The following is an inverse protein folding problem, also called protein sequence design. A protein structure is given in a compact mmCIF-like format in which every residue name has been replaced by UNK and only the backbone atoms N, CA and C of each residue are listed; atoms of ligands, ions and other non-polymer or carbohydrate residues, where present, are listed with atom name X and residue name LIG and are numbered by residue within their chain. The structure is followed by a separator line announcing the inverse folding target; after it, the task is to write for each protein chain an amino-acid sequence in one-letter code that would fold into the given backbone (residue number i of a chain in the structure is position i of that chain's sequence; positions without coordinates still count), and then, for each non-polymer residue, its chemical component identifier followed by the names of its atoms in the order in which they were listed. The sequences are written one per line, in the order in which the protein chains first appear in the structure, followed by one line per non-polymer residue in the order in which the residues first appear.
data_IF_785023339544
#
_entry.id   IF_785023339544
#
_cell.length_a   1.000
_cell.length_b   1.000
_cell.length_c   1.000
_cell.angle_alpha   90.00
_cell.angle_beta   90.00
_cell.angle_gamma   90.00
#
_symmetry.space_group_name_H-M   'P 1'
#
loop_
_entity.id
_entity.type
_entity.pdbx_description
1 polymer ?
#
# COMPACT_ATOMS: atom_id res chain seq x y z
N UNK A 1 -52.68 7.23 -18.66
CA UNK A 1 -51.13 6.88 -19.39
C UNK A 1 -50.68 8.51 -18.95
N UNK A 2 -49.53 8.58 -18.66
CA UNK A 2 -47.91 7.82 -18.22
C UNK A 2 -47.78 8.01 -17.18
N UNK A 3 -47.04 7.32 -16.02
CA UNK A 3 -45.96 8.28 -14.64
C UNK A 3 -44.84 8.60 -15.44
N UNK A 4 -44.50 9.45 -15.36
CA UNK A 4 -42.68 10.00 -15.94
C UNK A 4 -42.31 9.88 -14.23
N UNK A 5 -41.46 8.51 -14.38
CA UNK A 5 -40.35 8.25 -13.12
C UNK A 5 -39.19 8.98 -14.31
N UNK A 6 -38.89 10.15 -13.77
CA UNK A 6 -37.79 10.65 -14.02
C UNK A 6 -36.68 10.14 -13.15
N UNK A 7 -36.30 9.02 -13.51
CA UNK A 7 -35.07 8.47 -12.70
C UNK A 7 -33.55 9.43 -13.00
N UNK A 8 -33.62 10.07 -12.02
CA UNK A 8 -32.41 10.49 -11.89
C UNK A 8 -30.90 9.96 -11.82
N UNK A 9 -30.19 9.21 -12.70
CA UNK A 9 -29.23 8.44 -12.27
C UNK A 9 -28.07 9.35 -11.33
N UNK A 10 -27.89 9.02 -10.52
CA UNK A 10 -27.29 9.45 -9.36
C UNK A 10 -25.65 8.83 -10.00
N UNK A 11 -24.74 9.82 -10.39
CA UNK A 11 -23.67 9.49 -10.55
C UNK A 11 -22.81 9.16 -9.44
N UNK A 12 -22.78 8.42 -8.22
CA UNK A 12 -21.93 7.83 -7.80
C UNK A 12 -20.83 7.41 -8.50
N UNK A 13 -19.78 8.38 -9.05
CA UNK A 13 -19.01 7.55 -9.40
C UNK A 13 -17.67 8.89 -9.00
N UNK A 14 -16.84 8.02 -8.45
CA UNK A 14 -15.23 8.07 -8.17
C UNK A 14 -14.91 9.40 -7.33
N UNK A 15 -14.89 8.97 -6.07
CA UNK A 15 -13.98 9.47 -5.13
C UNK A 15 -13.07 7.86 -4.89
N UNK A 16 -12.78 7.49 -5.66
CA UNK A 16 -11.68 6.15 -5.24
C UNK A 16 -10.44 6.62 -6.45
N UNK A 17 -10.19 7.34 -6.77
CA UNK A 17 -9.23 7.57 -6.94
C UNK A 17 -7.81 7.71 -6.22
N UNK A 18 -7.76 7.32 -5.56
CA UNK A 18 -6.08 6.81 -4.56
C UNK A 18 -5.84 5.26 -4.04
N UNK A 19 -7.02 4.73 -4.29
CA UNK A 19 -6.51 2.76 -4.01
C UNK A 19 -6.85 2.15 -5.20
N UNK A 20 -5.74 1.12 -5.44
CA UNK A 20 -5.98 0.44 -6.37
C UNK A 20 -6.99 -0.78 -6.67
N UNK A 21 -7.13 -0.92 -7.31
CA UNK A 21 -8.29 -2.63 -7.70
C UNK A 21 -7.52 -2.99 -7.30
N UNK A 22 -8.58 -4.69 -7.04
CA UNK A 22 -8.05 -6.43 -6.47
C UNK A 22 -6.92 -6.59 -7.62
N UNK A 23 -8.05 -6.10 -9.03
CA UNK A 23 -7.01 -6.67 -10.20
C UNK A 23 -5.83 -5.94 -10.58
N UNK A 24 -5.77 -4.52 -10.21
CA UNK A 24 -4.14 -3.77 -10.29
C UNK A 24 -3.31 -4.55 -9.39
N UNK A 25 -3.98 -4.61 -8.09
CA UNK A 25 -3.26 -5.50 -6.66
C UNK A 25 -2.59 -6.50 -7.17
N UNK A 26 -2.93 -7.84 -8.01
CA UNK A 26 -2.77 -9.02 -8.37
C UNK A 26 -1.47 -8.85 -9.50
N UNK A 27 -1.82 -8.23 -10.22
CA UNK A 27 -1.21 -7.71 -11.49
C UNK A 27 0.43 -7.25 -11.09
N UNK A 28 0.16 -6.52 -10.01
CA UNK A 28 1.47 -5.77 -9.45
C UNK A 28 2.02 -6.69 -8.65
N UNK A 29 1.71 -7.66 -7.79
CA UNK A 29 2.29 -8.72 -7.30
C UNK A 29 3.23 -9.65 -7.98
N UNK A 30 2.51 -10.27 -9.20
CA UNK A 30 2.48 -10.70 -10.02
C UNK A 30 3.84 -10.54 -11.25
N UNK A 31 3.41 -8.95 -11.11
CA UNK A 31 5.31 -8.74 -11.48
C UNK A 31 6.01 -8.35 -10.86
N UNK A 32 5.80 -7.88 -9.85
CA UNK A 32 7.01 -8.45 -8.60
C UNK A 32 7.95 -9.21 -8.55
N UNK A 33 6.94 -10.29 -8.18
CA UNK A 33 7.47 -11.98 -8.11
C UNK A 33 8.54 -12.13 -9.27
N UNK A 34 7.97 -12.01 -10.69
CA UNK A 34 9.02 -12.11 -11.79
C UNK A 34 10.00 -11.38 -12.34
N UNK A 35 10.19 -10.09 -10.97
CA UNK A 35 11.08 -8.69 -11.34
C UNK A 35 11.73 -8.63 -10.68
N UNK A 36 13.21 -9.24 -10.34
CA UNK A 36 14.33 -8.06 -9.09
C UNK A 36 14.35 -6.86 -9.71
N UNK A 37 14.44 -6.34 -10.61
CA UNK A 37 14.33 -4.59 -11.31
C UNK A 37 12.91 -4.29 -10.52
N UNK A 38 11.86 -4.68 -10.59
CA UNK A 38 10.64 -4.07 -10.53
C UNK A 38 10.66 -4.28 -8.64
N UNK A 39 10.70 -5.57 -8.22
CA UNK A 39 11.01 -4.70 -6.77
C UNK A 39 11.46 -4.16 -6.35
N UNK A 40 12.65 -3.28 -6.90
CA UNK A 40 14.33 -2.40 -6.72
C UNK A 40 13.30 -1.01 -6.72
N UNK A 41 12.41 -0.88 -8.12
CA UNK A 41 11.99 0.06 -8.50
C UNK A 41 10.64 0.31 -7.32
N UNK A 42 9.89 -0.26 -7.42
CA UNK A 42 9.16 -0.70 -6.03
C UNK A 42 9.05 0.05 -4.70
N UNK A 43 10.32 -0.45 -4.21
CA UNK A 43 11.20 -0.03 -3.30
C UNK A 43 11.79 1.22 -3.16
N UNK A 44 11.99 2.13 -4.20
CA UNK A 44 12.31 3.22 -4.63
C UNK A 44 10.81 4.15 -4.65
N UNK A 45 10.13 3.84 -5.04
CA UNK A 45 8.91 4.55 -5.39
C UNK A 45 8.18 4.40 -3.68
N UNK A 46 8.06 3.57 -3.45
CA UNK A 46 7.14 3.37 -1.67
C UNK A 46 8.19 4.82 -0.76
N UNK A 47 10.00 4.74 -1.42
CA UNK A 47 10.55 5.70 -0.26
C UNK A 47 10.30 7.39 -0.96
N UNK A 48 10.10 7.46 -2.23
CA UNK A 48 9.96 8.52 -2.70
C UNK A 48 8.68 9.15 -2.13
N UNK A 49 7.59 8.10 -1.45
CA UNK A 49 6.20 8.62 -0.94
C UNK A 49 6.28 9.11 0.28
N UNK A 50 7.48 9.14 1.04
CA UNK A 50 7.99 9.70 2.26
C UNK A 50 8.62 11.17 2.28
N UNK A 51 7.77 12.25 3.12
CA UNK A 51 8.14 13.80 2.96
C UNK A 51 9.32 13.99 4.19
N UNK A 52 9.83 12.58 4.72
CA UNK A 52 10.86 13.03 5.95
C UNK A 52 10.03 13.09 7.24
N UNK A 53 9.39 13.42 7.23
CA UNK A 53 8.53 14.09 8.83
C UNK A 53 8.00 12.83 9.62
N UNK A 54 7.88 11.84 9.18
CA UNK A 54 7.41 10.43 9.44
C UNK A 54 8.79 9.37 9.89
N UNK A 55 10.03 9.94 9.68
CA UNK A 55 11.14 8.93 10.06
C UNK A 55 11.28 8.18 11.52
N UNK A 56 11.07 8.96 12.22
CA UNK A 56 11.22 8.62 13.39
C UNK A 56 10.14 7.50 14.53
N UNK A 57 8.98 7.86 14.07
CA UNK A 57 7.82 6.52 14.41
C UNK A 57 8.36 5.15 13.72
N UNK A 58 8.55 5.32 12.46
CA UNK A 58 9.16 4.12 11.33
C UNK A 58 10.17 3.50 12.15
N UNK A 59 11.35 4.36 12.52
CA UNK A 59 12.58 3.63 13.00
C UNK A 59 12.31 3.06 14.21
N UNK A 60 11.20 3.32 15.06
CA UNK A 60 10.48 2.69 16.32
C UNK A 60 10.21 1.87 16.04
N UNK A 61 9.46 1.53 14.78
CA UNK A 61 8.47 0.10 14.33
C UNK A 61 9.38 -0.41 13.23
N UNK A 62 10.66 -0.49 12.91
CA UNK A 62 11.58 -1.24 12.46
C UNK A 62 12.53 -1.84 12.81
N UNK A 63 12.78 -0.86 14.39
CA UNK A 63 14.17 -1.06 15.05
C UNK A 63 14.72 -0.70 14.28
N UNK A 64 15.20 0.69 13.42
CA UNK A 64 16.45 0.89 13.32
C UNK A 64 16.92 2.23 13.32
N UNK A 65 17.51 2.39 13.01
CA UNK A 65 18.10 4.04 12.85
C UNK A 65 17.23 5.09 11.56
N UNK A 66 16.95 6.43 12.13
CA UNK A 66 15.90 7.13 11.34
C UNK A 66 16.31 7.54 10.05
N UNK A 67 17.74 7.38 9.47
CA UNK A 67 18.37 7.43 8.49
C UNK A 67 17.64 6.23 7.48
N UNK A 68 17.42 5.03 7.80
CA UNK A 68 17.54 3.88 7.93
C UNK A 68 16.02 3.37 7.38
N UNK A 69 15.16 4.00 8.23
CA UNK A 69 13.97 3.58 8.88
C UNK A 69 13.01 3.69 7.56
N UNK A 70 12.97 4.68 6.58
CA UNK A 70 11.88 4.61 5.33
C UNK A 70 12.61 3.25 4.43
N UNK A 71 13.67 3.13 3.81
CA UNK A 71 14.38 2.20 3.24
C UNK A 71 14.26 0.76 3.50
N UNK A 72 13.77 0.69 5.05
CA UNK A 72 13.84 -0.56 5.52
C UNK A 72 12.64 -0.40 5.91
N UNK A 73 11.72 0.07 5.95
CA UNK A 73 10.32 -0.26 6.24
C UNK A 73 10.10 -0.57 5.16
N UNK A 74 10.14 0.37 3.50
CA UNK A 74 9.46 -0.26 2.36
C UNK A 74 10.19 -1.31 1.75
N UNK A 75 11.57 -2.21 2.16
CA UNK A 75 12.13 -3.08 1.63
C UNK A 75 11.09 -4.08 2.55
N UNK A 76 10.70 -4.50 3.61
CA UNK A 76 10.21 -5.39 4.96
C UNK A 76 8.23 -5.39 4.03
N UNK A 77 8.10 -3.88 3.81
CA UNK A 77 6.48 -4.07 3.01
C UNK A 77 6.34 -4.54 1.99
N UNK A 78 7.11 -4.20 0.84
CA UNK A 78 7.02 -4.82 -0.64
C UNK A 78 7.97 -6.56 -0.53
N UNK A 79 8.25 -7.13 0.73
CA UNK A 79 9.19 -8.16 0.60
C UNK A 79 7.18 -9.11 1.00
N UNK A 80 6.76 -8.14 1.83
CA UNK A 80 5.55 -9.02 2.26
C UNK A 80 4.79 -9.03 1.85
N UNK A 81 3.92 -8.00 0.74
CA UNK A 81 3.50 -8.56 -0.45
C UNK A 81 3.71 -9.38 -1.82
N UNK A 82 5.32 -9.48 -2.23
CA UNK A 82 5.23 -10.68 -2.92
C UNK A 82 5.48 -12.24 -2.21
N UNK A 83 5.52 -11.88 -1.26
CA UNK A 83 5.49 -13.47 -0.03
C UNK A 83 3.99 -13.54 0.05
N UNK A 84 3.27 -12.58 -0.08
CA UNK A 84 1.80 -12.92 0.67
C UNK A 84 1.16 -12.97 1.80
N UNK A 85 2.41 -12.60 2.63
CA UNK A 85 2.15 -12.13 3.81
C UNK A 85 1.29 -11.04 4.04
N UNK A 86 1.76 -9.71 3.07
CA UNK A 86 0.79 -8.63 2.92
C UNK A 86 -0.25 -9.03 1.99
N UNK A 87 -1.85 -8.37 2.21
CA UNK A 87 -2.78 -9.19 1.16
C UNK A 87 -3.01 -7.05 0.57
N UNK A 88 -4.37 -7.39 -0.60
CA UNK A 88 -4.73 -6.43 -1.03
C UNK A 88 -5.19 -5.53 -0.21
N UNK A 89 -6.40 -5.89 1.03
CA UNK A 89 -6.72 -5.56 2.31
C UNK A 89 -5.51 -4.34 3.03
N UNK A 90 -4.38 -5.34 3.33
CA UNK A 90 -3.30 -4.46 4.06
C UNK A 90 -3.02 -3.57 3.50
N UNK A 91 -3.29 -3.20 1.86
CA UNK A 91 -2.09 -2.49 1.36
C UNK A 91 -3.22 -1.09 1.30
N UNK A 92 -4.63 -1.57 1.21
CA UNK A 92 -5.74 -0.59 1.12
C UNK A 92 -6.17 0.13 2.82
N UNK A 93 -5.81 -0.54 3.50
CA UNK A 93 -5.71 -0.08 5.38
C UNK A 93 -4.27 0.39 5.53
N UNK A 94 -3.14 0.40 4.94
CA UNK A 94 -1.83 1.45 4.71
C UNK A 94 -1.79 2.68 4.26
N UNK A 95 -3.14 2.54 2.84
CA UNK A 95 -3.23 3.51 2.22
C UNK A 95 -4.28 4.89 2.60
N UNK A 96 -5.10 4.16 4.02
CA UNK A 96 -5.98 4.70 4.18
C UNK A 96 -5.57 5.54 6.26
N UNK A 97 -4.02 4.95 6.10
CA UNK A 97 -3.38 4.96 7.83
C UNK A 97 -3.66 4.58 8.55
N UNK A 98 -4.38 3.25 7.92
CA UNK A 98 -4.73 2.34 9.40
C UNK A 98 -3.13 1.34 9.25
N UNK A 99 -2.91 1.55 10.58
CA UNK A 99 -2.16 0.40 10.88
C UNK A 99 -2.60 -0.88 11.91
N UNK A 100 -2.43 -1.83 10.92
CA UNK A 100 -3.23 -3.01 12.11
C UNK A 100 -1.96 -3.74 12.57
N UNK A 101 -2.38 -4.31 13.61
CA UNK A 101 -1.08 -6.06 14.59
C UNK A 101 -0.51 -6.44 12.84
N UNK A 102 -1.05 -6.71 12.50
CA UNK A 102 -0.73 -7.32 10.93
C UNK A 102 0.52 -6.55 10.47
N UNK A 103 0.30 -5.57 10.00
CA UNK A 103 1.29 -5.03 9.22
C UNK A 103 2.31 -4.30 10.40
N UNK A 104 1.98 -4.04 11.39
CA UNK A 104 3.15 -3.66 12.64
C UNK A 104 3.75 -5.00 12.03
N UNK A 105 3.71 -6.00 12.28
CA UNK A 105 4.25 -7.31 12.70
C UNK A 105 5.29 -7.25 11.51
N UNK A 106 4.81 -6.79 10.02
CA UNK A 106 5.51 -6.62 8.88
C UNK A 106 6.35 -5.49 9.04
N UNK A 107 6.75 -4.65 9.37
CA UNK A 107 7.25 -3.87 9.53
C UNK A 107 8.28 -3.77 10.70
N UNK A 108 7.76 -4.79 11.48
CA UNK A 108 9.11 -4.95 12.62
C UNK A 108 9.82 -6.13 11.83
N UNK A 109 9.28 -7.06 10.73
CA UNK A 109 10.34 -8.24 10.16
C UNK A 109 9.64 -9.20 11.22
N UNK A 110 8.98 -9.56 11.94
CA UNK A 110 8.54 -10.76 11.90
C UNK A 110 6.92 -11.48 10.98
#
# INVERSE_FOLDING_TARGET
MRVRTITIFIATGLLTACVPTRQDYDAYVTLLQGSSRAKNEAVKDCVRGFDGKSTRNLGLLTNTSDKDAVRVGCDRFIAAVVSGRATYDDVVDIKGQRLTSKTIKIFQGR
#
